data_IF_791292415400
#
_entry.id   IF_791292415400
#
_cell.length_a   1.000
_cell.length_b   1.000
_cell.length_c   1.000
_cell.angle_alpha   90.00
_cell.angle_beta   90.00
_cell.angle_gamma   90.00
#
_symmetry.space_group_name_H-M   'P 1'
#
loop_
_entity.id
_entity.type
_entity.pdbx_description
1 polymer ?
#
# COMPACT_ATOMS: atom_id res chain seq x y z
N UNK A 1 -33.79 21.29 -17.89
CA UNK A 1 -32.98 21.76 -18.71
C UNK A 1 -32.36 22.04 -17.11
N UNK A 2 -31.11 21.22 -17.08
CA UNK A 2 -30.45 21.41 -15.70
C UNK A 2 -29.86 23.12 -15.53
N UNK A 3 -30.20 23.84 -14.14
CA UNK A 3 -30.09 24.81 -14.20
C UNK A 3 -28.24 25.60 -13.68
N UNK A 4 -27.54 24.61 -13.62
CA UNK A 4 -26.12 24.14 -13.42
C UNK A 4 -25.60 23.25 -14.25
N UNK A 5 -24.42 23.65 -15.30
CA UNK A 5 -23.54 22.77 -15.94
C UNK A 5 -22.17 23.09 -15.69
N UNK A 6 -21.37 21.98 -14.82
CA UNK A 6 -20.45 21.89 -15.41
C UNK A 6 -19.42 20.99 -16.20
N UNK A 7 -18.54 21.19 -16.66
CA UNK A 7 -17.74 20.44 -17.34
C UNK A 7 -16.05 20.51 -17.57
N UNK A 8 -15.85 19.28 -17.36
CA UNK A 8 -14.25 19.12 -16.76
C UNK A 8 -13.66 18.01 -18.27
N UNK A 9 -12.83 18.57 -19.17
CA UNK A 9 -12.02 17.87 -19.97
C UNK A 9 -10.79 16.54 -19.27
N UNK A 10 -10.50 15.98 -20.46
CA UNK A 10 -9.50 15.18 -20.01
C UNK A 10 -8.25 15.98 -19.43
N UNK A 11 -7.69 16.99 -19.57
CA UNK A 11 -6.50 17.70 -19.69
C UNK A 11 -6.80 17.39 -17.80
N UNK A 12 -7.90 18.16 -17.28
CA UNK A 12 -8.21 18.87 -16.33
C UNK A 12 -8.42 17.86 -15.73
N UNK A 13 -9.33 16.81 -15.77
CA UNK A 13 -9.25 15.54 -15.21
C UNK A 13 -8.20 14.75 -14.43
N UNK A 14 -6.90 14.91 -15.56
CA UNK A 14 -6.04 14.31 -15.29
C UNK A 14 -4.94 14.98 -14.63
N UNK A 15 -5.06 16.26 -14.02
CA UNK A 15 -4.31 17.17 -13.36
C UNK A 15 -4.96 16.64 -11.77
N UNK A 16 -5.78 16.53 -12.04
CA UNK A 16 -6.61 16.06 -11.13
C UNK A 16 -6.32 14.86 -9.94
N UNK A 17 -6.31 14.00 -10.86
CA UNK A 17 -5.84 12.80 -10.86
C UNK A 17 -4.26 12.72 -10.41
N UNK A 18 -3.42 13.51 -10.49
CA UNK A 18 -2.51 14.36 -10.10
C UNK A 18 -2.19 14.48 -8.86
N UNK A 19 -3.05 15.45 -8.63
CA UNK A 19 -3.20 16.17 -7.46
C UNK A 19 -3.28 15.18 -6.16
N UNK A 20 -4.60 14.31 -6.60
CA UNK A 20 -5.27 12.76 -5.59
C UNK A 20 -3.99 12.17 -5.17
N UNK A 21 -3.04 11.92 -6.58
CA UNK A 21 -2.01 10.82 -6.55
C UNK A 21 -0.59 11.32 -5.23
N UNK A 22 -0.27 12.73 -5.51
CA UNK A 22 0.50 13.58 -4.84
C UNK A 22 -0.03 13.54 -3.04
N UNK A 23 -1.39 14.01 -2.76
CA UNK A 23 -2.19 13.61 -1.68
C UNK A 23 -2.12 12.27 -1.01
N UNK A 24 -2.18 11.02 -1.59
CA UNK A 24 -2.36 10.05 -1.26
C UNK A 24 -0.81 9.37 -0.51
N UNK A 25 0.22 10.00 -1.58
CA UNK A 25 1.24 10.22 -1.08
C UNK A 25 1.91 7.92 -0.69
N UNK A 26 2.94 8.33 0.02
CA UNK A 26 3.51 6.51 0.43
C UNK A 26 2.33 6.02 0.62
N UNK A 27 2.07 4.81 0.50
CA UNK A 27 1.29 4.11 1.98
C UNK A 27 2.58 3.25 2.09
N UNK A 28 2.26 2.60 3.07
CA UNK A 28 3.80 2.17 3.61
C UNK A 28 3.48 1.16 5.28
N UNK A 29 3.48 0.02 5.16
CA UNK A 29 3.51 -1.32 6.34
C UNK A 29 4.78 -1.53 6.25
N UNK A 30 4.73 -2.20 7.94
CA UNK A 30 6.08 -2.99 8.24
C UNK A 30 5.78 -4.44 9.01
N UNK A 31 6.16 -5.25 9.61
CA UNK A 31 5.62 -5.91 10.89
C UNK A 31 6.82 -7.03 10.99
N UNK A 32 7.15 -7.67 12.02
CA UNK A 32 8.12 -8.64 12.79
C UNK A 32 7.55 -9.91 13.04
N UNK A 33 8.11 -10.57 13.30
CA UNK A 33 7.64 -12.03 13.96
C UNK A 33 9.07 -12.77 14.54
N UNK A 34 9.49 -13.83 15.20
CA UNK A 34 10.44 -14.51 16.17
C UNK A 34 9.75 -16.04 15.61
N UNK A 35 10.95 -17.10 15.51
CA UNK A 35 10.47 -18.19 15.21
C UNK A 35 11.69 -18.69 16.42
N UNK A 36 11.81 -18.95 17.33
CA UNK A 36 13.27 -19.58 18.21
C UNK A 36 14.37 -18.84 18.18
N UNK A 37 15.29 -18.92 17.73
CA UNK A 37 16.30 -17.79 17.43
C UNK A 37 16.53 -17.29 16.23
N UNK A 38 15.61 -17.02 15.53
CA UNK A 38 15.39 -16.21 14.44
C UNK A 38 14.04 -15.15 14.40
N UNK A 39 14.48 -14.24 14.16
CA UNK A 39 13.86 -13.35 13.89
C UNK A 39 13.34 -12.55 12.27
N UNK A 40 12.33 -12.44 12.02
CA UNK A 40 11.90 -11.75 10.43
C UNK A 40 11.54 -10.49 10.61
N UNK A 41 11.86 -9.39 9.88
CA UNK A 41 11.08 -8.36 9.85
C UNK A 41 10.79 -7.98 8.45
N UNK A 42 10.02 -7.23 8.01
CA UNK A 42 9.54 -6.92 6.74
C UNK A 42 8.43 -5.39 6.90
N UNK A 43 9.51 -4.96 5.59
CA UNK A 43 8.65 -3.55 5.39
C UNK A 43 8.49 -3.39 3.78
N UNK A 44 7.01 -2.99 3.59
CA UNK A 44 6.47 -2.82 2.36
C UNK A 44 6.08 -1.91 2.12
N UNK A 45 6.14 -0.65 0.77
CA UNK A 45 5.61 0.17 0.98
C UNK A 45 5.29 0.71 -0.83
N UNK A 46 4.17 1.38 -0.95
CA UNK A 46 3.24 1.43 -2.37
C UNK A 46 3.11 2.98 -2.49
N UNK A 47 3.16 3.64 -3.82
CA UNK A 47 2.59 4.67 -4.26
C UNK A 47 2.03 4.76 -6.16
N UNK A 48 1.08 5.09 -5.97
CA UNK A 48 0.74 5.29 -6.78
C UNK A 48 0.99 6.49 -7.94
N UNK A 49 1.85 6.77 -9.08
CA UNK A 49 2.15 7.37 -10.12
C UNK A 49 1.49 7.57 -11.33
N UNK A 50 1.63 8.67 -12.32
CA UNK A 50 1.45 8.77 -13.35
C UNK A 50 -0.34 8.45 -13.67
N UNK A 51 -0.34 8.41 -14.86
CA UNK A 51 -1.65 8.19 -15.24
C UNK A 51 -2.31 9.18 -15.83
N UNK A 52 -3.22 8.67 -16.79
CA UNK A 52 -3.81 9.48 -17.62
C UNK A 52 -5.16 9.27 -17.78
N UNK A 53 -6.58 10.25 -17.98
CA UNK A 53 -7.78 9.97 -17.54
C UNK A 53 -7.71 10.05 -19.14
N UNK A 54 -8.99 8.54 -19.53
CA UNK A 54 -9.76 8.91 -20.41
C UNK A 54 -10.93 9.06 -20.57
N UNK A 55 -11.84 9.50 -20.96
CA UNK A 55 -13.42 9.65 -20.88
C UNK A 55 -14.33 8.95 -21.60
N UNK A 56 -14.80 7.69 -21.41
CA UNK A 56 -15.37 7.05 -22.45
C UNK A 56 -16.94 7.27 -22.09
N UNK A 57 -18.02 7.53 -22.78
CA UNK A 57 -19.34 8.06 -23.27
C UNK A 57 -19.97 6.36 -22.46
N UNK A 58 -21.18 6.20 -21.90
CA UNK A 58 -21.67 7.45 -21.17
C UNK A 58 -21.27 7.45 -19.57
N UNK A 59 -20.15 7.00 -19.22
CA UNK A 59 -20.39 6.99 -18.09
C UNK A 59 -19.12 6.01 -17.50
N UNK A 60 -18.02 6.20 -18.01
CA UNK A 60 -16.64 5.28 -17.58
C UNK A 60 -15.67 6.40 -17.89
N UNK A 61 -15.12 6.42 -16.45
CA UNK A 61 -13.25 7.11 -16.26
C UNK A 61 -12.67 5.94 -16.08
N UNK A 62 -12.07 6.45 -17.14
CA UNK A 62 -10.91 4.66 -17.96
C UNK A 62 -9.29 6.08 -17.05
N UNK A 63 -8.92 5.29 -16.47
CA UNK A 63 -7.30 5.69 -15.98
C UNK A 63 -6.12 4.85 -16.69
N UNK A 64 -5.54 4.80 -17.30
CA UNK A 64 -4.40 4.75 -18.45
C UNK A 64 -3.27 4.85 -17.56
N UNK A 65 -2.05 3.89 -18.18
CA UNK A 65 -0.57 4.24 -18.04
C UNK A 65 -0.45 4.28 -16.52
N UNK A 66 -1.34 4.06 -15.69
CA UNK A 66 -1.23 4.03 -14.14
C UNK A 66 0.07 3.25 -13.10
N UNK A 67 0.92 3.95 -12.69
CA UNK A 67 2.27 3.30 -12.28
C UNK A 67 2.17 2.64 -10.88
N UNK A 68 1.87 1.91 -10.22
CA UNK A 68 1.90 1.05 -8.70
C UNK A 68 3.35 1.34 -8.41
N UNK A 69 3.81 1.60 -8.15
CA UNK A 69 5.73 1.74 -7.13
C UNK A 69 5.73 0.69 -6.18
N UNK A 70 5.84 -0.28 -6.27
CA UNK A 70 6.23 -1.06 -4.69
C UNK A 70 7.71 -1.44 -4.13
N UNK A 71 7.72 -1.23 -2.92
CA UNK A 71 8.91 -1.97 -2.30
C UNK A 71 8.57 -2.87 -1.45
N UNK A 72 9.51 -3.93 -1.14
CA UNK A 72 9.59 -4.73 -0.40
C UNK A 72 11.00 -4.88 0.38
N UNK A 73 11.13 -5.01 1.61
CA UNK A 73 11.68 -4.90 2.42
C UNK A 73 11.81 -6.39 3.34
N UNK A 74 12.89 -7.19 3.44
CA UNK A 74 12.95 -8.48 4.08
C UNK A 74 14.20 -8.10 5.23
N UNK A 75 14.20 -8.51 6.59
CA UNK A 75 15.25 -8.82 7.10
C UNK A 75 15.48 -9.93 8.25
N UNK A 76 16.10 -10.84 8.24
CA UNK A 76 16.40 -12.13 8.62
C UNK A 76 17.58 -11.83 9.57
N UNK A 77 17.01 -11.94 10.96
CA UNK A 77 18.12 -11.97 12.55
C UNK A 77 18.07 -12.89 12.65
N UNK A 78 19.27 -13.62 13.25
CA UNK A 78 19.73 -14.72 13.97
C UNK A 78 20.78 -14.49 14.89
N UNK A 79 20.17 -14.93 16.37
CA UNK A 79 21.88 -14.84 17.16
C UNK A 79 22.45 -16.05 17.52
N UNK A 80 23.66 -16.43 17.15
CA UNK A 80 24.19 -17.78 16.86
C UNK A 80 24.88 -18.20 18.38
N UNK A 81 24.45 -17.57 19.45
CA UNK A 81 24.21 -17.79 20.66
C UNK A 81 23.26 -18.53 21.36
N UNK A 82 22.17 -18.03 20.81
CA UNK A 82 21.14 -19.32 21.28
C UNK A 82 20.84 -20.76 20.59
N UNK A 83 21.82 -20.71 19.68
CA UNK A 83 21.96 -22.20 18.74
C UNK A 83 23.31 -22.66 19.06
N UNK A 84 24.27 -22.13 19.37
CA UNK A 84 25.49 -22.80 20.12
C UNK A 84 26.18 -21.79 21.14
N UNK A 85 26.35 -22.90 22.56
CA UNK A 85 26.16 -22.75 23.47
C UNK A 85 28.23 -21.99 23.61
N UNK A 86 27.88 -20.84 24.45
CA UNK A 86 28.94 -20.13 24.42
C UNK A 86 30.50 -20.54 24.91
N UNK A 87 31.52 -20.81 24.07
CA UNK A 87 32.81 -21.95 24.68
C UNK A 87 33.42 -20.65 24.84
N UNK A 88 33.87 -21.36 26.45
CA UNK A 88 34.94 -20.75 27.03
C UNK A 88 35.95 -21.29 27.04
N UNK A 89 36.88 -20.84 26.78
CA UNK A 89 38.33 -21.84 27.23
C UNK A 89 38.76 -21.77 28.78
N UNK A 90 39.08 -22.94 30.05
CA UNK A 90 38.90 -23.21 30.62
C UNK A 90 40.61 -22.49 31.59
N UNK A 91 40.28 -21.65 32.49
CA UNK A 91 41.57 -20.81 33.15
C UNK A 91 42.72 -21.87 33.16
N UNK A 92 43.73 -21.49 32.42
CA UNK A 92 45.18 -22.30 32.94
C UNK A 92 45.99 -21.74 33.71
N UNK A 93 45.84 -22.12 35.01
CA UNK A 93 47.00 -21.38 36.31
C UNK A 93 48.07 -22.58 35.86
N UNK A 94 49.43 -21.86 36.40
CA UNK A 94 50.40 -22.70 36.54
C UNK A 94 51.07 -22.02 37.96
N UNK A 95 51.30 -22.82 38.95
CA UNK A 95 51.63 -22.77 40.23
C UNK A 95 53.16 -21.95 40.27
N UNK A 96 53.46 -21.13 40.29
CA UNK A 96 54.63 -20.48 40.82
C UNK A 96 55.29 -20.44 41.83
N UNK A 97 56.63 -19.97 42.16
CA UNK A 97 56.83 -19.94 43.46
C UNK A 97 56.13 -18.58 44.32
N UNK A 98 55.94 -17.70 43.49
CA UNK A 98 55.30 -16.45 43.48
C UNK A 98 54.09 -16.26 43.44
N UNK A 99 52.95 -17.40 43.42
CA UNK A 99 51.60 -17.25 43.04
C UNK A 99 50.96 -18.08 41.78
N UNK A 100 50.39 -18.23 41.60
CA UNK A 100 49.48 -18.84 40.30
C UNK A 100 49.06 -17.66 39.40
N UNK A 101 50.31 -18.01 38.11
CA UNK A 101 50.09 -17.55 37.17
C UNK A 101 48.80 -17.96 36.10
N UNK A 102 47.67 -17.43 35.72
CA UNK A 102 46.72 -17.56 35.28
C UNK A 102 46.69 -17.15 34.04
N UNK A 103 46.03 -18.01 33.00
CA UNK A 103 45.34 -17.23 31.42
C UNK A 103 44.18 -16.84 31.92
N UNK A 104 43.71 -15.55 30.99
CA UNK A 104 42.52 -15.09 31.25
C UNK A 104 41.64 -15.77 30.56
N UNK A 105 40.30 -16.03 31.03
CA UNK A 105 39.43 -16.66 30.31
C UNK A 105 39.15 -16.13 29.18
N UNK A 106 38.93 -16.63 28.28
CA UNK A 106 38.77 -16.15 26.85
C UNK A 106 37.51 -17.29 26.56
N UNK A 107 36.27 -15.97 26.62
CA UNK A 107 35.02 -16.27 25.85
C UNK A 107 34.97 -16.41 24.83
N UNK A 108 34.00 -17.11 23.73
CA UNK A 108 33.72 -16.78 22.44
C UNK A 108 32.49 -16.32 22.43
N UNK A 109 32.15 -15.34 21.98
CA UNK A 109 30.96 -14.94 22.03
C UNK A 109 30.34 -14.37 20.20
N UNK A 110 29.44 -15.72 20.35
CA UNK A 110 28.56 -15.34 18.79
C UNK A 110 27.98 -14.30 18.04
N UNK A 111 28.48 -13.63 17.17
CA UNK A 111 27.33 -12.27 16.75
C UNK A 111 26.40 -12.83 16.06
N UNK A 112 25.30 -11.70 16.61
CA UNK A 112 23.86 -11.57 15.78
C UNK A 112 24.03 -11.77 14.03
N UNK A 113 23.64 -12.30 13.24
CA UNK A 113 23.78 -12.08 12.23
C UNK A 113 22.26 -11.73 11.41
N UNK A 114 22.65 -10.42 10.76
CA UNK A 114 21.62 -9.68 9.96
C UNK A 114 21.69 -9.54 8.29
N UNK A 115 20.82 -10.45 7.45
CA UNK A 115 20.50 -10.29 6.29
C UNK A 115 19.19 -9.37 5.71
N UNK A 116 20.10 -8.55 5.17
CA UNK A 116 18.93 -7.41 4.38
C UNK A 116 18.39 -7.72 3.57
N UNK A 117 16.92 -7.89 2.96
CA UNK A 117 16.65 -8.58 1.09
C UNK A 117 15.98 -7.04 0.99
N UNK A 118 16.22 -6.68 -0.26
CA UNK A 118 15.62 -5.64 -0.57
C UNK A 118 14.97 -5.96 -1.84
N UNK A 119 13.71 -5.68 -2.39
CA UNK A 119 13.34 -5.63 -3.86
C UNK A 119 12.64 -4.36 -4.07
N UNK A 120 12.45 -4.03 -5.06
CA UNK A 120 11.43 -2.56 -5.84
C UNK A 120 10.85 -3.13 -7.15
N UNK A 121 9.85 -2.76 -7.66
CA UNK A 121 9.31 -2.84 -9.06
C UNK A 121 8.34 -2.03 -9.18
N UNK A 122 7.84 -1.81 -10.60
CA UNK A 122 6.88 -0.87 -11.20
C UNK A 122 5.55 -1.97 -11.68
N UNK A 123 4.76 -1.41 -11.85
CA UNK A 123 3.35 -2.50 -12.33
C UNK A 123 2.26 -1.30 -12.85
N UNK A 124 2.52 -1.33 -14.24
CA UNK A 124 1.65 -0.40 -14.92
C UNK A 124 0.27 -1.16 -15.09
N UNK A 125 -0.72 -0.04 -14.95
CA UNK A 125 -2.10 -0.76 -15.20
C UNK A 125 -3.39 0.26 -15.84
N UNK A 126 -4.15 0.21 -16.15
CA UNK A 126 -5.41 0.24 -16.77
C UNK A 126 -6.48 -0.23 -15.64
N UNK A 127 -7.56 1.26 -15.28
CA UNK A 127 -8.52 1.02 -14.32
C UNK A 127 -9.71 1.69 -14.84
N UNK A 128 -10.84 1.11 -15.04
CA UNK A 128 -12.34 1.47 -15.46
C UNK A 128 -13.14 1.82 -14.09
N UNK A 129 -13.26 3.53 -13.93
CA UNK A 129 -14.45 3.35 -12.63
C UNK A 129 -15.67 4.12 -13.52
N UNK A 130 -16.57 4.08 -12.68
CA UNK A 130 -18.05 4.99 -12.84
C UNK A 130 -18.03 6.31 -11.60
N UNK A 131 -18.92 7.03 -12.19
CA UNK A 131 -19.34 8.07 -10.97
C UNK A 131 -20.50 8.07 -10.75
N UNK A 132 -20.61 7.54 -9.88
CA UNK A 132 -22.64 7.19 -8.68
C UNK A 132 -22.65 8.28 -8.01
N UNK A 133 -23.58 8.88 -8.30
CA UNK A 133 -24.25 10.09 -7.88
C UNK A 133 -25.38 9.48 -7.28
N UNK A 134 -25.64 9.69 -5.77
CA UNK A 134 -26.71 9.60 -5.17
C UNK A 134 -27.01 9.93 -3.51
N UNK A 135 -28.44 10.29 -3.24
CA UNK A 135 -28.76 11.24 -2.56
C UNK A 135 -28.92 10.28 -1.23
N UNK A 136 -28.33 10.31 -0.14
CA UNK A 136 -27.93 9.43 1.78
C UNK A 136 -28.21 10.68 2.41
N UNK A 137 -29.68 10.47 2.95
CA UNK A 137 -30.18 11.19 4.03
C UNK A 137 -30.66 12.45 3.38
N UNK A 138 -29.74 13.64 3.66
CA UNK A 138 -29.97 14.75 3.65
C UNK A 138 -28.35 15.37 2.71
N UNK A 139 -27.62 14.36 2.41
CA UNK A 139 -26.59 14.60 1.53
C UNK A 139 -26.69 14.07 0.00
N UNK A 140 -26.03 15.27 -0.54
CA UNK A 140 -25.62 14.25 -1.98
C UNK A 140 -24.23 13.54 -2.11
N UNK A 141 -24.17 12.22 -2.73
CA UNK A 141 -23.02 11.64 -2.51
C UNK A 141 -22.87 11.59 -3.91
N UNK A 142 -20.98 11.88 -4.11
CA UNK A 142 -20.63 11.48 -5.47
C UNK A 142 -19.62 10.49 -5.30
N UNK A 143 -19.96 9.03 -5.62
CA UNK A 143 -18.93 8.12 -5.59
C UNK A 143 -17.93 7.58 -6.46
N UNK A 144 -17.25 7.33 -6.68
CA UNK A 144 -15.72 6.93 -7.63
C UNK A 144 -16.18 5.09 -7.84
N UNK A 145 -16.92 4.39 -8.43
CA UNK A 145 -17.12 2.77 -8.61
C UNK A 145 -15.96 2.08 -9.74
N UNK A 146 -14.94 1.46 -8.80
CA UNK A 146 -14.41 0.51 -9.90
C UNK A 146 -15.17 -0.59 -10.54
N UNK A 147 -15.40 -0.33 -12.16
CA UNK A 147 -15.98 -1.11 -12.83
C UNK A 147 -15.60 -2.63 -13.23
N UNK A 148 -14.07 -1.84 -13.37
CA UNK A 148 -13.08 -3.40 -14.06
C UNK A 148 -11.60 -3.19 -13.37
N UNK A 149 -10.89 -3.82 -13.60
CA UNK A 149 -9.25 -3.89 -13.31
C UNK A 149 -8.73 -5.06 -13.45
N UNK A 150 -7.56 -4.81 -14.69
CA UNK A 150 -7.63 -6.09 -14.92
C UNK A 150 -7.10 -6.82 -13.72
N UNK A 151 -6.62 -8.22 -13.63
CA UNK A 151 -6.62 -8.88 -12.66
C UNK A 151 -5.07 -8.57 -12.51
N UNK A 152 -4.50 -7.85 -11.54
CA UNK A 152 -3.22 -7.70 -11.02
C UNK A 152 -3.22 -8.78 -10.06
N UNK A 153 -2.34 -9.98 -10.63
CA UNK A 153 -2.43 -11.12 -9.73
C UNK A 153 -1.00 -10.75 -8.89
N UNK A 154 -0.86 -8.85 -8.47
CA UNK A 154 0.51 -8.76 -7.44
C UNK A 154 0.69 -9.97 -6.20
N UNK A 155 -0.44 -10.57 -5.54
CA UNK A 155 -0.07 -11.40 -4.45
C UNK A 155 0.64 -12.69 -5.01
N UNK A 156 0.53 -12.98 -6.46
CA UNK A 156 1.35 -14.26 -6.43
C UNK A 156 2.45 -13.91 -7.16
N UNK A 157 2.97 -13.03 -7.63
CA UNK A 157 4.03 -12.05 -7.77
C UNK A 157 4.80 -11.59 -6.88
N UNK A 158 4.12 -11.28 -6.12
CA UNK A 158 4.69 -10.99 -4.72
C UNK A 158 5.18 -11.86 -3.54
N UNK A 159 4.61 -12.85 -3.58
CA UNK A 159 4.87 -14.03 -3.12
C UNK A 159 6.24 -14.92 -3.70
N UNK A 160 6.19 -15.21 -4.70
CA UNK A 160 6.81 -15.83 -5.77
C UNK A 160 8.81 -14.83 -5.61
N UNK A 161 8.05 -13.79 -5.83
CA UNK A 161 9.84 -13.09 -5.47
C UNK A 161 10.32 -12.97 -3.65
N UNK A 162 9.20 -12.75 -2.83
CA UNK A 162 9.49 -13.14 -1.72
C UNK A 162 9.97 -14.36 -1.25
N UNK A 163 9.86 -15.69 -1.78
CA UNK A 163 10.14 -16.90 -1.96
C UNK A 163 11.71 -16.94 -2.39
N UNK A 164 11.56 -15.76 -3.49
CA UNK A 164 12.70 -15.98 -4.15
C UNK A 164 14.15 -15.35 -3.70
N UNK A 165 13.87 -14.49 -2.89
CA UNK A 165 14.72 -13.85 -2.11
C UNK A 165 14.65 -14.77 -0.55
N UNK A 166 13.99 -15.44 0.00
CA UNK A 166 14.38 -16.29 0.40
C UNK A 166 15.35 -17.59 0.57
N UNK A 167 15.10 -17.96 -1.13
CA UNK A 167 15.95 -19.05 -1.19
C UNK A 167 17.82 -18.40 -1.63
N UNK A 168 17.72 -17.20 -2.03
CA UNK A 168 18.48 -16.63 -2.17
C UNK A 168 19.67 -16.81 -1.14
N UNK A 169 18.58 -15.82 0.20
CA UNK A 169 19.35 -16.19 1.46
C UNK A 169 19.88 -17.12 1.83
N UNK A 170 19.20 -18.35 1.71
CA UNK A 170 19.54 -19.90 2.36
C UNK A 170 20.37 -20.33 1.34
N UNK A 171 20.35 -19.79 -0.02
CA UNK A 171 22.04 -20.03 -0.54
C UNK A 171 23.49 -19.28 -0.29
N UNK A 172 23.15 -18.37 0.52
CA UNK A 172 24.11 -17.57 0.86
C UNK A 172 24.54 -18.23 2.38
N UNK A 173 23.64 -18.64 3.16
CA UNK A 173 23.74 -19.55 4.31
C UNK A 173 23.75 -20.55 4.45
N UNK A 174 23.46 -21.61 3.24
CA UNK A 174 24.09 -23.22 3.15
C UNK A 174 25.54 -23.40 3.43
N UNK A 175 26.46 -22.59 2.81
CA UNK A 175 27.92 -23.00 3.33
C UNK A 175 28.28 -22.46 4.32
N UNK A 176 27.80 -22.17 4.86
CA UNK A 176 28.13 -22.08 7.08
C UNK A 176 29.00 -23.48 7.10
N UNK A 177 29.73 -23.73 7.43
CA UNK A 177 30.14 -25.30 8.24
C UNK A 177 29.20 -25.56 9.46
N UNK A 178 28.41 -26.64 9.35
CA UNK A 178 27.96 -27.49 10.72
C UNK A 178 26.49 -26.85 10.63
N UNK A 179 26.30 -25.45 10.48
CA UNK A 179 24.87 -25.49 10.92
C UNK A 179 24.38 -24.53 9.80
N UNK A 180 24.89 -24.29 8.72
CA UNK A 180 24.35 -23.82 7.69
C UNK A 180 22.86 -24.20 6.93
N UNK A 181 23.04 -25.14 6.66
CA UNK A 181 22.10 -26.67 6.20
C UNK A 181 20.67 -26.49 7.16
N UNK A 182 20.84 -26.40 8.08
CA UNK A 182 19.67 -26.04 8.93
C UNK A 182 19.38 -24.69 8.97
N UNK A 183 20.58 -23.71 8.97
CA UNK A 183 20.16 -22.24 8.70
C UNK A 183 19.36 -21.82 7.68
N UNK A 184 19.74 -22.86 6.33
CA UNK A 184 19.37 -22.63 5.09
C UNK A 184 17.72 -22.74 4.91
N UNK A 185 17.29 -23.71 5.63
CA UNK A 185 15.85 -24.56 5.76
C UNK A 185 15.37 -23.30 6.77
N UNK A 186 15.58 -23.14 7.66
CA UNK A 186 14.99 -22.27 8.54
C UNK A 186 14.36 -20.57 8.08
N UNK A 187 15.90 -20.38 7.21
CA UNK A 187 15.35 -19.30 6.65
C UNK A 187 14.34 -19.33 5.07
N UNK A 188 14.46 -20.58 4.68
CA UNK A 188 13.49 -20.59 3.62
C UNK A 188 11.90 -20.62 4.18
N UNK A 189 11.64 -21.79 5.16
CA UNK A 189 10.28 -21.72 5.60
C UNK A 189 9.68 -20.13 6.07
N UNK A 190 11.00 -19.46 6.81
CA UNK A 190 10.63 -18.70 7.53
C UNK A 190 10.01 -17.51 6.48
N UNK A 191 11.12 -17.50 5.42
CA UNK A 191 10.32 -16.62 4.25
C UNK A 191 8.86 -17.00 3.76
N UNK A 192 8.85 -18.21 3.33
CA UNK A 192 7.54 -18.80 2.74
C UNK A 192 6.24 -18.62 3.69
N UNK A 193 6.03 -18.52 5.23
CA UNK A 193 5.54 -18.11 5.75
C UNK A 193 5.43 -16.74 5.82
N UNK A 194 6.32 -15.89 5.88
CA UNK A 194 5.96 -14.12 5.49
C UNK A 194 5.68 -14.05 4.14
N UNK A 195 6.10 -14.78 3.31
CA UNK A 195 5.62 -14.79 1.49
C UNK A 195 3.98 -14.67 1.82
N UNK A 196 3.57 -15.46 2.64
CA UNK A 196 1.89 -15.87 2.61
C UNK A 196 1.61 -14.97 3.51
N UNK A 197 1.76 -14.90 4.52
CA UNK A 197 1.30 -13.73 5.55
C UNK A 197 1.43 -12.24 5.37
N UNK A 198 2.25 -11.95 4.81
CA UNK A 198 2.81 -10.90 4.49
C UNK A 198 2.20 -10.06 3.36
N UNK A 199 2.28 -10.72 2.34
CA UNK A 199 1.72 -10.58 1.15
C UNK A 199 0.05 -10.26 1.32
N UNK A 200 -0.50 -11.37 2.09
CA UNK A 200 -2.13 -11.17 1.98
C UNK A 200 -2.42 -10.07 3.31
N UNK A 201 -1.84 -9.97 4.05
CA UNK A 201 -2.25 -9.00 5.05
C UNK A 201 -1.45 -7.61 4.81
N UNK A 202 -0.86 -7.34 3.67
CA UNK A 202 -0.22 -5.92 2.76
C UNK A 202 -1.21 -5.19 1.55
N UNK A 203 -0.61 -6.80 0.96
CA UNK A 203 -1.17 -6.43 -0.40
C UNK A 203 -3.02 -6.57 -0.53
N UNK A 204 -3.50 -7.40 0.40
CA UNK A 204 -4.75 -7.59 0.83
C UNK A 204 -5.53 -6.24 0.52
N UNK A 205 -5.30 -5.24 1.66
CA UNK A 205 -5.82 -3.80 1.75
C UNK A 205 -5.75 -3.20 0.02
N UNK A 206 -4.40 -2.82 -0.58
CA UNK A 206 -4.49 -2.42 -1.44
C UNK A 206 -5.30 -3.24 -2.97
N UNK A 207 -5.16 -4.37 -2.71
CA UNK A 207 -5.84 -5.20 -3.71
C UNK A 207 -7.29 -4.92 -3.43
N UNK A 208 -8.26 -4.95 -2.20
CA UNK A 208 -9.17 -4.42 -2.17
C UNK A 208 -10.01 -3.63 -2.64
N UNK A 209 -8.88 -2.09 -2.89
CA UNK A 209 -8.99 -1.01 -3.52
C UNK A 209 -9.19 -0.65 -4.76
N UNK A 210 -9.09 -1.66 -5.77
CA UNK A 210 -8.82 -2.47 -6.95
C UNK A 210 -10.08 -3.69 -7.24
N UNK A 211 -10.99 -3.75 -6.12
CA UNK A 211 -12.01 -5.00 -6.12
C UNK A 211 -13.11 -4.02 -6.80
N UNK A 212 -13.75 -4.65 -7.98
CA UNK A 212 -15.13 -4.32 -8.63
C UNK A 212 -16.16 -4.22 -8.13
N UNK A 213 -16.41 -3.04 -8.02
CA UNK A 213 -18.12 -2.41 -7.47
C UNK A 213 -17.74 -2.07 -6.28
N UNK A 214 -16.04 -1.75 -5.53
CA UNK A 214 -15.74 -0.82 -4.61
C UNK A 214 -16.21 0.71 -4.89
N UNK A 215 -16.51 1.16 -3.96
CA UNK A 215 -17.24 2.50 -4.06
C UNK A 215 -16.27 3.21 -3.03
N UNK A 216 -16.28 4.67 -3.48
CA UNK A 216 -15.27 5.52 -2.66
C UNK A 216 -15.94 6.91 -2.91
N UNK A 217 -16.37 7.23 -1.59
CA UNK A 217 -16.74 8.63 -1.81
C UNK A 217 -15.67 9.91 -2.01
N UNK A 218 -16.02 10.83 -2.56
CA UNK A 218 -15.13 11.54 -3.74
C UNK A 218 -15.52 13.10 -3.37
N UNK A 219 -16.93 13.33 -3.12
CA UNK A 219 -17.44 14.14 -2.67
C UNK A 219 -18.70 14.27 -2.16
N UNK A 220 -19.04 15.05 -1.07
CA UNK A 220 -20.68 15.17 -0.47
C UNK A 220 -20.96 16.30 -0.63
N UNK A 221 -22.62 16.94 -0.42
CA UNK A 221 -22.67 18.44 -0.74
C UNK A 221 -24.19 17.89 -0.10
N UNK A 222 -24.57 18.41 1.45
CA UNK A 222 -25.95 18.63 1.85
C UNK A 222 -26.53 19.03 0.67
N UNK A 223 -27.80 18.67 0.55
CA UNK A 223 -29.20 18.41 -0.43
C UNK A 223 -29.79 20.35 -0.36
N UNK A 224 -29.83 20.77 1.44
CA UNK A 224 -30.26 21.68 1.29
C UNK A 224 -29.01 22.52 2.41
N UNK A 225 -28.85 23.89 1.85
CA UNK A 225 -27.86 24.87 2.14
C UNK A 225 -28.06 26.49 1.77
N UNK A 226 -27.71 27.00 3.34
CA UNK A 226 -27.87 28.46 3.02
C UNK A 226 -26.72 29.66 2.31
N UNK A 227 -27.54 30.03 1.71
CA UNK A 227 -26.52 31.65 0.51
C UNK A 227 -26.16 31.91 1.11
N UNK A 228 -27.15 32.51 1.79
CA UNK A 228 -27.76 33.73 2.30
C UNK A 228 -28.01 34.11 3.76
N UNK A 229 -26.87 34.67 4.37
CA UNK A 229 -27.21 34.47 6.21
C UNK A 229 -28.51 35.60 6.06
N UNK A 230 -29.71 34.94 7.13
CA UNK A 230 -30.43 36.58 7.58
C UNK A 230 -29.35 37.39 8.28
N UNK A 231 -29.85 38.70 7.41
CA UNK A 231 -29.40 40.11 8.13
C UNK A 231 -30.77 40.73 8.87
N UNK A 232 -31.70 39.97 9.36
CA UNK A 232 -32.64 40.33 10.20
C UNK A 232 -33.89 40.31 10.08
N UNK A 233 -34.91 40.52 10.76
CA UNK A 233 -36.48 40.50 10.88
C UNK A 233 -36.90 40.60 9.17
N UNK A 234 -36.32 41.26 8.27
CA UNK A 234 -37.24 41.96 7.15
C UNK A 234 -35.56 41.22 6.40
N UNK A 235 -34.93 40.42 6.46
CA UNK A 235 -34.21 40.26 5.41
C UNK A 235 -33.86 38.33 6.19
N UNK A 236 -35.03 37.27 5.51
CA UNK A 236 -34.65 36.24 5.71
C UNK A 236 -33.29 35.70 4.91
N UNK A 237 -32.96 34.54 5.90
CA UNK A 237 -31.96 33.74 5.35
C UNK A 237 -32.47 33.41 3.88
N UNK A 238 -31.42 32.91 2.63
CA UNK A 238 -32.18 32.32 1.35
C UNK A 238 -31.24 31.32 1.62
N UNK A 239 -32.26 30.31 1.20
CA UNK A 239 -31.85 28.64 1.20
C UNK A 239 -32.13 28.31 -0.33
N UNK A 240 -30.88 27.39 -0.65
CA UNK A 240 -30.89 26.62 -2.02
C UNK A 240 -31.25 24.88 -1.82
N UNK A 241 -32.34 24.03 -2.58
CA UNK A 241 -32.02 22.68 -2.27
C UNK A 241 -31.33 22.60 -4.14
N UNK A 242 -30.50 21.54 -3.66
CA UNK A 242 -30.15 20.77 -5.04
C UNK A 242 -31.28 19.45 -5.10
N UNK A 243 -31.91 19.84 -6.00
CA UNK A 243 -32.98 18.76 -6.44
C UNK A 243 -32.17 17.41 -7.42
N UNK A 244 -31.46 17.69 -7.75
CA UNK A 244 -30.97 16.68 -8.74
C UNK A 244 -29.48 17.03 -9.31
N UNK A 245 -28.63 15.92 -8.84
CA UNK A 245 -27.40 15.87 -9.34
C UNK A 245 -27.29 14.67 -10.11
N UNK A 246 -26.66 15.13 -11.58
CA UNK A 246 -26.12 13.88 -12.16
C UNK A 246 -24.62 14.40 -12.73
N UNK A 247 -24.11 12.88 -13.46
CA UNK A 247 -22.37 12.49 -13.67
C UNK A 247 -22.70 12.08 -14.89
N UNK A 248 -22.36 12.73 -16.28
CA UNK A 248 -22.10 11.28 -16.99
C UNK A 248 -21.10 11.91 -18.03
N UNK A 249 -20.49 10.75 -18.82
CA UNK A 249 -19.12 11.65 -20.10
C UNK A 249 -20.70 11.62 -21.27
N UNK A 250 -19.93 13.32 -21.51
CA UNK A 250 -20.44 13.62 -22.57
C UNK A 250 -19.04 13.48 -23.89
N UNK A 251 -19.61 13.31 -24.74
CA UNK A 251 -18.89 13.24 -26.01
C UNK A 251 -19.48 14.05 -27.39
N UNK A 252 -20.49 14.57 -27.48
CA UNK A 252 -21.23 14.75 -28.47
C UNK A 252 -20.40 16.21 -28.80
N UNK A 253 -19.52 16.69 -28.78
CA UNK A 253 -18.79 18.09 -28.54
C UNK A 253 -17.62 18.25 -29.64
N UNK A 254 -17.08 16.51 -29.59
CA UNK A 254 -16.10 16.32 -30.53
C UNK A 254 -14.70 16.07 -29.32
N UNK A 255 -14.74 16.60 -28.63
CA UNK A 255 -14.27 16.33 -26.91
C UNK A 255 -14.84 15.62 -26.09
N UNK A 256 -14.37 14.24 -25.33
CA UNK A 256 -14.64 13.60 -24.09
C UNK A 256 -14.65 14.67 -22.85
N UNK A 257 -16.44 15.19 -22.66
CA UNK A 257 -16.04 15.62 -21.51
C UNK A 257 -16.92 14.94 -20.10
N UNK A 258 -16.21 15.27 -18.60
CA UNK A 258 -17.21 14.62 -17.81
C UNK A 258 -17.95 15.84 -17.22
N UNK A 259 -19.66 16.16 -17.51
CA UNK A 259 -20.51 16.39 -17.26
C UNK A 259 -21.18 16.61 -15.89
N UNK A 260 -21.14 17.27 -14.91
CA UNK A 260 -22.15 17.64 -14.02
C UNK A 260 -23.13 18.32 -13.94
N UNK A 261 -24.08 17.71 -14.12
CA UNK A 261 -25.36 18.17 -13.93
C UNK A 261 -26.50 18.71 -12.68
N UNK A 262 -27.02 20.26 -12.28
CA UNK A 262 -27.65 20.32 -11.13
C UNK A 262 -29.26 20.87 -11.61
N UNK A 263 -29.90 20.55 -10.97
CA UNK A 263 -30.98 21.05 -10.93
C UNK A 263 -31.12 21.72 -9.30
N UNK A 264 -32.21 23.22 -9.49
CA UNK A 264 -32.31 23.68 -8.19
C UNK A 264 -33.28 24.25 -7.91
N UNK A 265 -34.20 24.54 -6.72
CA UNK A 265 -35.05 25.18 -6.48
C UNK A 265 -34.58 25.88 -4.73
N UNK A 266 -35.24 26.83 -4.93
CA UNK A 266 -35.43 27.76 -3.61
C UNK A 266 -36.31 27.49 -2.60
#
# INVERSE_FOLDING_TARGET
>A
MPDIIAAVDEVAATTLIHDAEATLGTLARSGSGSLGPFTASWSASASLQQGAIDLIPPNVVRVTDCELHYSLGLSFSFDLSTIIPDFCLPRICIPTPFGDLCTPRICIDWPTITIPLNYSDVVKFTADFTLDVRLVGTDWLVDVVIVGVPALNLSAAAAAILAGLGLAAAAILAPIPFIGPILAIAVAGITAIIAIAGVTGFLGPILSLFVAGLRFNIYSQPRHFEVLPSGGPVDPAVFINLDTIGALVDGSGGEDELVLSVDISA
#
